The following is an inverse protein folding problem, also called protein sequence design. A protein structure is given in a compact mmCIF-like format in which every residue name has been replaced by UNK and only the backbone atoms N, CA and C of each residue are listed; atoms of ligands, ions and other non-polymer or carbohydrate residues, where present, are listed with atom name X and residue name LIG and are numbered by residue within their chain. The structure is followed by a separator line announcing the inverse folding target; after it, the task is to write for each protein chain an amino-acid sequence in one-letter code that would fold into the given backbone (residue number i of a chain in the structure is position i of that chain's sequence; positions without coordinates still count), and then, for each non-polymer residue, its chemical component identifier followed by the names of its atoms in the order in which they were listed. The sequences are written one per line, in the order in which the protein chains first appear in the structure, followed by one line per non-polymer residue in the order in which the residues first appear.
data_IF_476153487909
#
_entry.id   IF_476153487909
#
_cell.length_a   1.000
_cell.length_b   1.000
_cell.length_c   1.000
_cell.angle_alpha   90.00
_cell.angle_beta   90.00
_cell.angle_gamma   90.00
#
_symmetry.space_group_name_H-M   'P 1'
#
loop_
_entity.id
_entity.type
_entity.pdbx_description
1 polymer ?
#
# COMPACT_ATOMS: atom_id res chain seq x y z
N UNK A 1 27.79 -40.50 42.10
CA UNK A 1 28.30 -39.39 42.20
C UNK A 1 27.32 -38.60 41.57
N UNK A 2 26.27 -38.12 42.05
CA UNK A 2 25.07 -37.17 41.89
C UNK A 2 25.56 -35.71 41.45
N UNK A 3 25.15 -35.36 40.29
CA UNK A 3 24.91 -33.67 40.07
C UNK A 3 23.73 -34.07 39.55
N UNK A 4 22.86 -32.94 40.13
CA UNK A 4 21.62 -32.06 40.06
C UNK A 4 21.12 -31.42 38.77
N UNK A 5 20.32 -32.15 38.37
CA UNK A 5 18.87 -31.03 37.66
C UNK A 5 18.61 -29.80 37.74
N UNK A 6 19.23 -28.24 37.53
CA UNK A 6 18.76 -27.41 37.61
C UNK A 6 17.74 -26.51 36.27
N UNK A 7 16.93 -26.73 36.62
CA UNK A 7 15.35 -26.15 35.91
C UNK A 7 15.79 -24.53 35.04
N UNK A 8 15.40 -24.59 33.57
CA UNK A 8 15.54 -23.44 33.57
C UNK A 8 13.91 -23.02 32.71
N UNK A 9 13.55 -22.43 33.79
CA UNK A 9 11.97 -21.93 33.55
C UNK A 9 11.90 -20.58 32.48
N UNK A 10 10.70 -20.45 32.00
CA UNK A 10 10.16 -19.06 31.23
C UNK A 10 10.94 -18.83 29.85
N UNK A 11 10.30 -19.43 28.57
CA UNK A 11 10.07 -18.43 28.03
C UNK A 11 8.44 -18.57 26.75
N UNK A 12 7.74 -17.94 27.33
CA UNK A 12 6.60 -17.46 26.88
C UNK A 12 6.51 -17.65 25.80
N UNK A 13 5.83 -18.75 25.10
CA UNK A 13 5.67 -19.00 23.64
C UNK A 13 4.45 -18.48 23.63
N UNK A 14 4.03 -17.42 22.81
CA UNK A 14 2.44 -16.60 22.26
C UNK A 14 2.30 -17.83 21.46
N UNK A 15 1.07 -18.15 22.10
CA UNK A 15 0.43 -19.37 21.25
C UNK A 15 -0.29 -18.38 20.15
N UNK A 16 0.63 -18.71 18.77
CA UNK A 16 -0.62 -18.20 17.69
C UNK A 16 -2.10 -19.27 17.35
N UNK A 17 -3.07 -19.16 17.64
CA UNK A 17 -3.88 -19.95 17.22
C UNK A 17 -4.54 -19.49 16.11
N UNK A 18 -3.66 -20.73 14.67
CA UNK A 18 -4.49 -20.57 13.59
C UNK A 18 -5.75 -21.50 13.57
N UNK A 19 -6.67 -21.69 13.87
CA UNK A 19 -7.75 -21.93 13.54
C UNK A 19 -8.91 -22.25 12.37
N UNK A 20 -8.92 -22.68 11.87
CA UNK A 20 -9.88 -22.65 10.38
C UNK A 20 -11.00 -22.88 11.41
N UNK A 21 -11.80 -21.78 11.60
CA UNK A 21 -13.32 -21.72 12.14
C UNK A 21 -14.20 -21.42 10.74
N UNK A 22 -15.11 -22.43 10.50
CA UNK A 22 -16.28 -21.87 9.87
C UNK A 22 -17.13 -21.40 10.72
N UNK A 23 -17.24 -19.98 10.08
CA UNK A 23 -17.74 -18.89 10.91
C UNK A 23 -19.03 -18.55 10.16
N UNK A 24 -20.50 -18.94 10.81
CA UNK A 24 -21.73 -17.85 10.18
C UNK A 24 -22.14 -16.95 10.64
N UNK A 25 -23.12 -15.92 9.89
CA UNK A 25 -23.07 -14.50 10.45
C UNK A 25 -22.41 -13.46 10.78
N UNK A 26 -21.20 -13.62 11.28
CA UNK A 26 -20.18 -12.96 12.09
C UNK A 26 -19.36 -12.52 10.81
N UNK A 27 -18.61 -12.90 9.43
CA UNK A 27 -18.06 -12.52 8.66
C UNK A 27 -18.31 -11.25 8.04
N UNK A 28 -19.57 -10.51 7.93
CA UNK A 28 -19.74 -9.40 7.79
C UNK A 28 -19.59 -8.13 8.65
N UNK A 29 -19.18 -8.35 9.70
CA UNK A 29 -18.68 -7.56 11.10
C UNK A 29 -16.98 -7.42 11.46
N UNK A 30 -16.06 -8.45 10.24
CA UNK A 30 -15.17 -8.35 10.09
C UNK A 30 -13.86 -7.00 9.34
N UNK A 31 -15.19 -6.72 8.87
CA UNK A 31 -14.74 -6.00 7.82
C UNK A 31 -15.78 -4.41 8.01
N UNK A 32 -16.67 -4.10 8.64
CA UNK A 32 -17.49 -3.24 9.29
C UNK A 32 -16.34 -2.73 10.51
N UNK A 33 -15.85 -0.82 10.02
CA UNK A 33 -15.42 -0.06 10.92
C UNK A 33 -16.06 -0.12 11.79
N UNK A 34 -15.41 0.18 12.59
CA UNK A 34 -15.62 0.61 14.32
C UNK A 34 -15.40 1.96 14.70
N UNK A 35 -15.91 3.18 15.52
CA UNK A 35 -15.32 4.41 15.96
C UNK A 35 -14.12 4.10 16.73
N UNK A 36 -13.27 5.08 16.66
CA UNK A 36 -12.29 4.91 17.57
C UNK A 36 -11.50 3.45 17.18
N UNK A 37 -11.66 2.87 15.86
CA UNK A 37 -10.34 2.07 15.37
C UNK A 37 -10.16 2.86 14.21
N UNK A 38 -8.48 2.73 13.69
CA UNK A 38 -7.90 2.98 12.49
C UNK A 38 -8.17 1.55 11.78
N UNK A 39 -8.36 1.51 10.50
CA UNK A 39 -8.35 0.43 9.23
C UNK A 39 -8.13 0.90 8.21
N UNK A 40 -6.91 -0.21 7.43
CA UNK A 40 -6.72 -0.51 6.00
C UNK A 40 -7.44 -1.49 5.16
N UNK A 41 -7.51 -1.24 4.24
CA UNK A 41 -8.10 -2.16 3.43
C UNK A 41 -6.91 -2.51 2.38
N UNK A 42 -6.39 -3.31 2.23
CA UNK A 42 -5.39 -3.72 0.95
C UNK A 42 -6.65 -4.69 -0.30
N UNK A 43 -7.18 -3.87 -0.92
CA UNK A 43 -8.16 -4.03 -2.43
C UNK A 43 -7.85 -4.85 -3.00
N UNK A 44 -7.47 -6.00 -3.41
CA UNK A 44 -7.19 -7.08 -4.75
C UNK A 44 -8.59 -7.12 -5.76
N UNK A 45 -7.98 -6.90 -6.85
CA UNK A 45 -8.78 -6.59 -8.33
C UNK A 45 -8.23 -7.80 -9.26
N UNK A 46 -6.74 -8.28 -8.89
CA UNK A 46 -5.77 -8.30 -9.59
C UNK A 46 -5.31 -7.95 -10.78
N UNK A 47 -5.42 -6.11 -10.68
CA UNK A 47 -5.39 -5.66 -11.58
C UNK A 47 -4.55 -4.30 -11.26
N UNK A 48 -4.17 -4.03 -9.93
CA UNK A 48 -3.22 -2.91 -9.61
C UNK A 48 -3.36 -2.88 -8.49
N UNK A 49 -2.82 -1.99 -7.39
CA UNK A 49 -2.75 -1.27 -5.99
C UNK A 49 -4.23 -0.43 -5.71
N UNK A 50 -4.91 -1.23 -4.57
CA UNK A 50 -5.92 0.16 -4.47
C UNK A 50 -5.77 -0.25 -2.46
N UNK A 51 -4.97 0.63 -1.92
CA UNK A 51 -5.98 0.94 -0.23
C UNK A 51 -6.80 1.60 0.09
N UNK A 52 -7.40 1.53 0.98
CA UNK A 52 -8.58 2.28 1.64
C UNK A 52 -8.51 2.55 3.49
N UNK A 53 -7.95 3.63 3.78
CA UNK A 53 -7.91 3.81 5.22
C UNK A 53 -9.02 4.55 5.58
N UNK A 54 -9.67 4.11 6.51
CA UNK A 54 -10.29 4.97 7.85
C UNK A 54 -9.90 5.08 8.81
N UNK A 55 -9.70 6.14 9.13
CA UNK A 55 -8.95 6.79 10.53
C UNK A 55 -10.05 6.62 11.77
N UNK A 56 -9.98 7.09 12.61
CA UNK A 56 -10.26 6.45 14.13
C UNK A 56 -11.41 7.33 14.46
N UNK A 57 -12.13 8.33 13.48
CA UNK A 57 -12.63 9.38 13.64
C UNK A 57 -13.71 9.44 12.33
N UNK A 58 -13.91 8.26 11.36
CA UNK A 58 -14.31 7.97 9.94
C UNK A 58 -14.10 8.44 9.43
N UNK A 59 -13.08 9.26 9.60
CA UNK A 59 -12.47 10.10 7.91
C UNK A 59 -11.68 9.05 7.07
N UNK A 60 -11.66 9.22 5.94
CA UNK A 60 -11.10 7.98 5.04
C UNK A 60 -10.46 8.64 4.23
N UNK A 61 -9.61 7.77 3.58
CA UNK A 61 -8.45 8.12 2.49
C UNK A 61 -8.50 6.74 1.32
N UNK A 62 -8.42 7.15 0.16
CA UNK A 62 -8.29 5.82 -0.67
C UNK A 62 -6.53 6.56 -1.11
N UNK A 63 -5.81 5.35 -1.23
CA UNK A 63 -4.25 5.40 -2.12
C UNK A 63 -4.17 4.52 -2.76
N UNK A 64 -4.27 4.72 -4.27
CA UNK A 64 -4.38 4.38 -5.37
C UNK A 64 -5.61 3.86 -5.84
N UNK A 65 -5.81 3.67 -7.30
CA UNK A 65 -6.99 3.07 -7.67
C UNK A 65 -6.35 2.09 -9.31
N UNK A 66 -5.19 1.44 -9.08
CA UNK A 66 -4.69 0.99 -9.98
C UNK A 66 -5.92 0.16 -11.03
N UNK A 67 -5.38 0.15 -12.39
CA UNK A 67 -5.94 -0.98 -13.31
C UNK A 67 -4.83 -1.09 -14.91
N UNK A 68 -4.00 -1.88 -15.16
CA UNK A 68 -2.88 -2.20 -15.57
C UNK A 68 -3.03 -3.03 -16.45
N UNK A 69 -3.25 -2.49 -17.85
CA UNK A 69 -3.46 -3.39 -19.03
C UNK A 69 -2.16 -4.66 -19.50
N UNK A 70 -1.44 -4.17 -18.83
CA UNK A 70 -0.24 -4.93 -18.99
C UNK A 70 -0.99 -6.44 -18.78
N UNK A 71 -1.45 -6.65 -17.51
CA UNK A 71 -1.33 -7.84 -17.04
C UNK A 71 -2.87 -8.91 -17.83
N UNK A 72 -3.63 -7.85 -18.57
CA UNK A 72 -4.64 -8.43 -19.43
C UNK A 72 -3.72 -9.26 -20.84
N UNK A 73 -2.39 -9.01 -20.84
CA UNK A 73 -1.69 -9.44 -22.69
C UNK A 73 -1.07 -10.96 -22.13
N UNK A 74 -1.15 -11.26 -20.70
CA UNK A 74 -0.07 -11.93 -20.47
C UNK A 74 -0.92 -13.29 -19.99
N UNK A 75 -0.31 -14.89 -20.28
CA UNK A 75 -1.22 -15.99 -19.47
C UNK A 75 -0.83 -16.05 -17.70
N UNK A 76 0.23 -14.77 -17.27
CA UNK A 76 0.85 -14.90 -16.25
C UNK A 76 0.10 -14.12 -15.41
N UNK A 77 -1.35 -14.59 -15.66
CA UNK A 77 -2.37 -13.04 -14.92
C UNK A 77 -2.87 -13.38 -13.49
N UNK A 78 -2.86 -12.36 -12.73
CA UNK A 78 -3.57 -13.00 -11.47
C UNK A 78 -4.93 -12.83 -12.06
N UNK A 79 -5.84 -13.34 -11.34
CA UNK A 79 -7.54 -13.17 -11.49
C UNK A 79 -8.03 -11.73 -11.38
N UNK A 80 -9.28 -11.48 -11.76
CA UNK A 80 -9.65 -10.24 -12.16
C UNK A 80 -10.85 -10.87 -11.51
N UNK A 81 -11.16 -10.32 -10.19
CA UNK A 81 -11.66 -10.54 -9.04
C UNK A 81 -12.85 -8.63 -8.29
N UNK A 82 -14.06 -9.12 -8.26
CA UNK A 82 -14.74 -10.49 -8.47
C UNK A 82 -14.83 -11.38 -9.48
N UNK A 83 -14.96 -10.90 -10.25
CA UNK A 83 -15.03 -11.03 -11.83
C UNK A 83 -15.10 -10.16 -13.28
N UNK A 84 -15.03 -10.20 -14.67
CA UNK A 84 -14.88 -9.90 -15.28
C UNK A 84 -15.46 -8.93 -15.83
N UNK A 85 -17.42 -8.47 -15.08
CA UNK A 85 -18.00 -8.09 -15.36
C UNK A 85 -17.79 -6.52 -15.33
N UNK A 86 -17.23 -6.12 -14.86
CA UNK A 86 -16.45 -5.08 -14.21
C UNK A 86 -15.21 -4.31 -14.20
N UNK A 87 -14.48 -3.48 -14.67
CA UNK A 87 -13.18 -2.91 -14.79
C UNK A 87 -13.01 -2.97 -13.26
N UNK A 88 -11.65 -2.28 -13.24
CA UNK A 88 -11.03 -2.99 -11.45
C UNK A 88 -11.66 -1.71 -10.72
N UNK A 89 -11.32 -0.04 -11.45
CA UNK A 89 -11.57 0.94 -10.63
C UNK A 89 -13.33 0.96 -10.20
N UNK A 90 -13.88 0.26 -10.82
CA UNK A 90 -15.78 0.02 -10.65
C UNK A 90 -15.49 -1.02 -9.11
N UNK A 91 -14.86 -2.13 -9.64
CA UNK A 91 -14.86 -2.97 -8.11
C UNK A 91 -14.17 -2.46 -6.81
N UNK A 92 -13.17 -1.69 -7.12
CA UNK A 92 -12.89 -0.46 -5.99
C UNK A 92 -13.67 0.24 -5.52
N UNK A 93 -14.59 1.17 -6.14
CA UNK A 93 -15.43 1.98 -6.10
C UNK A 93 -16.73 1.39 -5.06
N UNK A 94 -17.29 -0.15 -5.55
CA UNK A 94 -17.93 -0.71 -5.06
C UNK A 94 -17.51 -1.60 -3.65
N UNK A 95 -16.41 -1.74 -3.88
CA UNK A 95 -15.42 -2.49 -2.12
C UNK A 95 -16.20 -1.47 -1.27
N UNK A 96 -15.45 0.28 -1.75
CA UNK A 96 -15.06 1.51 -0.67
C UNK A 96 -16.90 1.94 -0.23
N UNK A 97 -17.61 1.83 -0.92
CA UNK A 97 -18.98 2.18 -0.76
C UNK A 97 -19.48 1.32 0.11
N UNK A 98 -19.00 -0.12 0.63
CA UNK A 98 -19.12 -0.68 1.52
C UNK A 98 -18.87 -0.94 2.33
N UNK A 99 -18.06 -0.79 2.64
CA UNK A 99 -16.94 -0.36 3.57
C UNK A 99 -16.45 0.75 4.69
N UNK A 100 -16.54 1.78 3.94
CA UNK A 100 -16.87 3.14 4.29
C UNK A 100 -17.92 3.75 5.11
N UNK A 101 -17.69 4.43 6.33
CA UNK A 101 -18.59 4.62 6.90
C UNK A 101 -19.68 5.57 6.63
N UNK A 102 -19.33 6.74 5.43
CA UNK A 102 -19.35 7.74 4.31
C UNK A 102 -20.32 7.07 3.18
N UNK A 103 -20.16 6.18 2.48
CA UNK A 103 -20.66 5.26 1.65
C UNK A 103 -19.43 5.66 0.32
N UNK A 104 -19.88 6.61 -0.55
CA UNK A 104 -19.58 6.74 -1.88
C UNK A 104 -18.40 8.34 -1.81
N UNK A 105 -18.85 8.86 -0.67
CA UNK A 105 -18.10 9.73 0.04
C UNK A 105 -16.73 9.93 0.80
N UNK A 106 -15.20 10.29 0.38
CA UNK A 106 -14.31 10.19 0.22
C UNK A 106 -14.05 11.33 0.74
N UNK A 107 -12.96 11.24 1.82
CA UNK A 107 -12.25 12.99 2.44
C UNK A 107 -11.34 13.19 1.38
N UNK A 108 -10.14 12.16 1.02
CA UNK A 108 -8.66 12.39 0.51
C UNK A 108 -9.00 11.41 -0.27
N UNK A 109 -8.38 11.46 -1.49
CA UNK A 109 -7.51 10.78 -2.31
C UNK A 109 -6.27 10.82 -2.47
N UNK A 110 -5.45 10.17 -2.90
CA UNK A 110 -3.74 10.17 -3.08
C UNK A 110 -3.33 9.39 -3.94
N UNK A 111 -2.86 9.53 -5.33
CA UNK A 111 -2.09 8.70 -5.98
C UNK A 111 -0.60 8.94 -5.39
N UNK A 112 0.02 7.51 -5.34
CA UNK A 112 1.11 7.05 -4.71
C UNK A 112 2.46 7.49 -6.12
N UNK A 113 2.01 7.17 -7.27
CA UNK A 113 3.00 7.46 -8.54
C UNK A 113 1.91 7.71 -9.46
N UNK A 114 2.80 7.87 -11.18
CA UNK A 114 1.87 7.98 -12.33
C UNK A 114 1.92 6.29 -13.09
N UNK A 115 1.78 5.32 -12.72
CA UNK A 115 1.72 3.91 -12.81
C UNK A 115 0.62 3.44 -13.05
N UNK A 116 -0.09 2.70 -14.82
CA UNK A 116 -1.18 2.20 -14.04
C UNK A 116 -1.64 1.22 -13.82
N UNK A 117 -0.61 0.54 -13.33
CA UNK A 117 -1.38 -0.40 -11.63
C UNK A 117 -1.86 0.35 -10.40
N UNK A 118 -1.53 1.99 -10.61
CA UNK A 118 -1.70 2.62 -9.25
C UNK A 118 -2.93 3.47 -9.51
N UNK A 119 -2.87 4.42 -10.73
CA UNK A 119 -3.94 5.04 -11.07
C UNK A 119 -5.13 5.13 -12.47
N UNK A 120 -4.85 3.92 -13.20
CA UNK A 120 -4.85 3.57 -14.46
C UNK A 120 -4.83 4.18 -15.68
N UNK A 121 -4.66 3.23 -16.73
CA UNK A 121 -3.95 4.36 -17.50
C UNK A 121 -4.93 4.84 -18.62
N UNK A 122 -4.64 5.07 -20.15
CA UNK A 122 -5.65 6.19 -21.10
C UNK A 122 -6.17 5.25 -21.72
N UNK A 123 -5.84 3.68 -21.40
CA UNK A 123 -6.54 2.62 -22.30
C UNK A 123 -6.85 1.56 -21.41
N UNK A 124 -8.10 1.05 -22.02
CA UNK A 124 -8.80 -0.51 -21.44
C UNK A 124 -8.66 -1.24 -22.90
N UNK A 125 -8.34 -2.45 -22.85
CA UNK A 125 -7.80 -3.58 -23.99
C UNK A 125 -7.31 -3.06 -25.14
N UNK A 126 -6.60 -2.25 -25.16
CA UNK A 126 -5.57 -1.00 -26.58
C UNK A 126 -6.95 0.21 -26.73
N UNK A 127 -8.25 0.10 -26.07
CA UNK A 127 -8.86 1.25 -26.49
C UNK A 127 -9.04 2.45 -25.53
N UNK A 128 -9.20 3.31 -25.81
CA UNK A 128 -9.67 4.52 -25.20
C UNK A 128 -11.03 4.49 -24.87
N UNK A 129 -12.14 4.55 -24.11
CA UNK A 129 -12.90 4.63 -23.65
C UNK A 129 -13.49 5.48 -23.27
N UNK A 130 -14.29 7.10 -23.49
CA UNK A 130 -14.58 8.11 -23.06
C UNK A 130 -15.90 7.90 -21.67
N UNK A 131 -15.33 8.85 -20.90
CA UNK A 131 -15.90 8.74 -19.91
C UNK A 131 -17.72 9.53 -20.15
N UNK A 132 -19.09 8.57 -19.96
CA UNK A 132 -20.18 9.59 -19.94
C UNK A 132 -20.11 10.75 -19.85
N UNK A 133 -19.12 11.31 -18.70
CA UNK A 133 -19.18 12.79 -18.03
C UNK A 133 -17.86 13.08 -18.02
N UNK A 134 -17.87 14.06 -18.38
CA UNK A 134 -16.04 14.89 -18.46
C UNK A 134 -15.60 14.16 -19.24
N UNK A 135 -14.04 15.16 -19.53
CA UNK A 135 -13.23 14.46 -20.83
C UNK A 135 -12.01 14.10 -20.41
N UNK A 136 -12.22 12.38 -19.85
CA UNK A 136 -11.31 11.62 -19.38
C UNK A 136 -11.78 10.55 -19.45
N UNK A 137 -10.54 9.17 -19.57
CA UNK A 137 -10.85 8.15 -20.39
C UNK A 137 -11.10 6.97 -19.21
N UNK A 138 -12.08 6.38 -19.02
CA UNK A 138 -12.37 5.23 -18.17
C UNK A 138 -11.07 4.12 -17.97
N UNK A 139 -10.60 3.89 -17.12
CA UNK A 139 -9.53 3.21 -16.60
C UNK A 139 -9.00 3.92 -15.13
N UNK A 140 -8.97 2.65 -13.88
CA UNK A 140 -8.77 2.62 -12.61
C UNK A 140 -9.50 4.17 -12.24
N UNK A 141 -8.70 5.27 -11.26
CA UNK A 141 -9.44 6.58 -10.96
C UNK A 141 -10.73 6.69 -11.77
N UNK A 142 -10.40 6.55 -13.30
CA UNK A 142 -11.40 7.05 -13.95
C UNK A 142 -12.67 6.98 -14.12
N UNK A 143 -12.81 5.23 -13.54
CA UNK A 143 -13.82 4.47 -13.19
C UNK A 143 -14.43 4.67 -11.48
N UNK A 144 -13.23 4.82 -11.29
CA UNK A 144 -13.91 5.46 -9.61
C UNK A 144 -14.65 6.38 -9.65
N UNK A 145 -14.03 7.08 -10.33
CA UNK A 145 -14.34 8.67 -10.02
C UNK A 145 -15.85 8.89 -10.75
N UNK A 146 -16.62 8.19 -11.29
CA UNK A 146 -18.03 8.00 -11.43
C UNK A 146 -18.46 7.62 -10.84
N UNK A 147 -18.52 7.32 -9.14
CA UNK A 147 -18.99 6.36 -8.54
C UNK A 147 -18.68 7.35 -6.95
N UNK A 148 -17.68 6.99 -6.93
CA UNK A 148 -17.05 7.92 -5.79
C UNK A 148 -16.83 9.62 -5.48
N UNK A 149 -17.61 10.22 -4.94
CA UNK A 149 -17.12 11.44 -4.81
C UNK A 149 -15.60 12.25 -3.85
N UNK A 150 -14.49 12.58 -4.08
CA UNK A 150 -13.48 12.98 -3.10
C UNK A 150 -13.70 14.29 -2.47
N UNK A 151 -13.10 14.57 -1.16
CA UNK A 151 -13.31 15.94 -0.73
C UNK A 151 -12.09 16.70 -0.74
N UNK A 152 -10.52 16.09 -1.05
CA UNK A 152 -9.24 16.42 -1.06
C UNK A 152 -8.44 15.58 -2.02
N UNK A 153 -7.68 16.25 -2.84
CA UNK A 153 -7.15 14.81 -3.70
C UNK A 153 -5.68 16.13 -3.16
N UNK A 154 -4.81 14.81 -2.91
CA UNK A 154 -2.92 15.35 -2.22
C UNK A 154 -2.40 14.52 -3.74
N UNK A 155 -1.80 14.93 -4.30
CA UNK A 155 -1.04 14.40 -5.79
C UNK A 155 0.49 14.96 -5.36
N UNK A 156 1.78 14.41 -6.05
CA UNK A 156 2.91 14.63 -6.07
C UNK A 156 3.57 15.57 -6.96
N UNK A 157 2.77 16.26 -8.13
CA UNK A 157 3.24 17.12 -8.98
C UNK A 157 2.27 17.46 -9.47
N UNK A 158 0.78 17.72 -9.15
CA UNK A 158 -0.58 19.04 -9.66
C UNK A 158 0.14 20.86 -8.69
N UNK A 159 -0.62 21.63 -10.01
CA UNK A 159 -0.97 21.36 -10.82
C UNK A 159 -0.13 21.43 -12.59
N UNK A 160 1.00 21.51 -11.71
CA UNK A 160 2.06 21.58 -13.25
C UNK A 160 2.55 20.70 -13.76
N UNK A 161 2.65 18.94 -13.32
CA UNK A 161 3.16 18.05 -13.85
C UNK A 161 4.41 18.19 -14.07
N UNK A 162 5.24 18.76 -13.55
CA UNK A 162 6.48 19.44 -14.01
C UNK A 162 7.91 18.92 -12.37
N UNK A 163 7.19 18.67 -11.70
CA UNK A 163 8.62 18.16 -10.58
C UNK A 163 8.56 16.54 -10.64
N UNK A 164 10.01 15.95 -10.54
CA UNK A 164 10.85 16.95 -10.50
C UNK A 164 11.76 17.62 -12.08
N UNK A 165 10.72 17.22 -12.95
CA UNK A 165 10.73 17.08 -14.55
C UNK A 165 9.45 17.38 -15.51
N UNK A 166 9.06 17.50 -16.63
CA UNK A 166 7.75 17.06 -17.10
C UNK A 166 7.11 15.73 -17.52
N UNK A 167 6.06 15.39 -16.30
CA UNK A 167 5.62 14.03 -16.19
C UNK A 167 4.65 13.59 -17.74
N UNK A 168 4.17 15.30 -18.45
CA UNK A 168 3.41 14.96 -19.04
C UNK A 168 3.74 14.20 -20.52
N UNK A 169 4.95 14.62 -20.40
CA UNK A 169 5.98 14.49 -22.08
C UNK A 169 6.54 13.35 -22.31
N UNK A 170 7.16 12.84 -20.72
CA UNK A 170 8.10 11.67 -20.04
C UNK A 170 7.18 10.10 -20.33
N UNK A 171 6.13 10.49 -19.69
CA UNK A 171 5.19 9.24 -19.63
C UNK A 171 4.67 8.50 -21.08
N UNK A 172 5.27 7.21 -20.67
CA UNK A 172 4.58 6.22 -22.23
C UNK A 172 3.51 5.39 -22.42
N UNK A 173 2.79 5.74 -20.92
CA UNK A 173 1.41 4.73 -20.86
C UNK A 173 0.71 5.71 -20.78
N UNK A 174 0.43 7.23 -20.80
CA UNK A 174 -0.25 8.08 -20.60
C UNK A 174 -0.94 8.66 -19.26
N UNK A 175 -0.70 7.47 -18.08
CA UNK A 175 -1.30 7.36 -16.83
C UNK A 175 -1.25 8.88 -16.46
N UNK A 176 -0.38 9.83 -16.59
CA UNK A 176 -0.39 10.89 -16.06
C UNK A 176 -1.42 12.36 -16.60
N UNK A 177 -1.62 12.31 -18.13
CA UNK A 177 -2.19 13.04 -18.78
C UNK A 177 -3.62 12.21 -18.31
N UNK A 178 -4.54 11.14 -18.24
CA UNK A 178 -5.40 10.96 -17.89
C UNK A 178 -5.54 11.69 -16.46
N UNK A 179 -4.67 10.93 -15.99
CA UNK A 179 -5.13 11.56 -14.20
C UNK A 179 -5.04 13.07 -13.91
N UNK A 180 -4.10 13.78 -15.11
CA UNK A 180 -4.76 15.55 -15.20
C UNK A 180 -6.13 15.56 -15.74
N UNK A 181 -6.85 15.05 -16.38
CA UNK A 181 -7.90 15.29 -17.10
C UNK A 181 -9.09 14.49 -16.04
N UNK A 182 -9.03 13.51 -15.48
CA UNK A 182 -9.43 13.40 -14.05
C UNK A 182 -9.62 14.12 -13.03
N UNK A 183 -8.36 14.64 -12.63
CA UNK A 183 -8.56 15.48 -11.37
C UNK A 183 -9.19 16.98 -11.99
N UNK A 184 -9.02 17.51 -13.56
CA UNK A 184 -9.53 18.41 -13.52
C UNK A 184 -11.59 18.66 -13.63
N UNK A 185 -11.85 17.49 -13.56
CA UNK A 185 -13.14 17.25 -13.93
C UNK A 185 -13.69 16.99 -12.32
N UNK A 186 -12.74 16.60 -11.44
CA UNK A 186 -13.01 16.09 -9.86
C UNK A 186 -12.99 17.95 -9.26
N UNK A 187 -12.01 18.64 -9.94
CA UNK A 187 -12.27 19.94 -9.36
C UNK A 187 -13.44 20.55 -9.98
N UNK A 188 -13.40 20.86 -11.01
CA UNK A 188 -14.71 21.02 -11.56
C UNK A 188 -15.92 20.69 -10.79
N UNK A 189 -16.02 19.52 -9.72
CA UNK A 189 -17.43 19.17 -9.40
C UNK A 189 -16.63 19.72 -7.81
N UNK A 190 -15.62 20.33 -7.65
CA UNK A 190 -15.45 20.60 -6.19
C UNK A 190 -14.88 20.24 -5.39
N UNK A 191 -13.95 19.67 -6.17
CA UNK A 191 -12.94 18.61 -5.26
C UNK A 191 -11.92 19.50 -4.77
N UNK A 192 -11.24 19.67 -3.74
CA UNK A 192 -9.74 20.56 -3.63
C UNK A 192 -8.91 19.95 -3.43
N UNK A 193 -7.46 20.24 -4.58
CA UNK A 193 -6.28 19.50 -4.98
C UNK A 193 -5.44 20.06 -4.84
N UNK A 194 -4.30 19.23 -4.19
CA UNK A 194 -3.09 20.21 -3.39
C UNK A 194 -1.77 19.20 -3.77
N UNK A 195 -0.62 20.18 -4.03
CA UNK A 195 0.65 18.82 -4.02
C UNK A 195 0.88 18.75 -2.52
N UNK A 196 1.77 17.41 -2.71
CA UNK A 196 2.29 16.88 -1.40
C UNK A 196 3.05 17.55 -1.11
N UNK A 197 2.87 17.81 0.23
CA UNK A 197 3.90 19.05 1.20
C UNK A 197 4.35 17.58 2.18
N UNK A 198 5.72 17.64 1.70
CA UNK A 198 7.04 16.76 2.34
C UNK A 198 6.91 17.16 3.71
N UNK A 199 7.05 16.26 5.18
CA UNK A 199 7.25 16.77 6.40
C UNK A 199 5.56 17.03 7.16
N UNK A 200 4.71 17.44 6.20
CA UNK A 200 3.56 17.78 7.14
C UNK A 200 2.73 16.25 7.84
N UNK A 201 2.07 16.94 9.19
CA UNK A 201 1.56 15.81 9.58
C UNK A 201 0.01 16.20 9.85
N UNK A 202 -0.31 17.45 9.14
CA UNK A 202 -1.91 17.96 9.13
C UNK A 202 -2.57 18.57 7.72
N UNK A 203 -1.83 18.10 6.59
CA UNK A 203 -2.26 17.67 5.40
C UNK A 203 -3.46 16.59 5.16
N UNK A 204 -2.92 15.85 5.78
CA UNK A 204 -3.95 14.43 5.89
C UNK A 204 -4.33 14.31 6.98
N UNK A 205 -5.09 14.27 7.74
CA UNK A 205 -6.09 13.95 9.43
C UNK A 205 -6.92 14.02 9.18
N UNK A 206 -7.89 13.73 10.53
CA UNK A 206 -9.08 13.57 11.16
C UNK A 206 -9.64 14.90 11.11
N UNK A 207 -10.87 14.59 10.48
CA UNK A 207 -12.03 15.98 10.09
C UNK A 207 -13.11 15.96 11.02
N UNK A 208 -13.31 14.98 11.73
CA UNK A 208 -14.62 14.79 12.12
C UNK A 208 -14.37 15.38 13.75
N UNK A 209 -15.24 16.03 14.28
CA UNK A 209 -14.87 16.22 15.97
C UNK A 209 -14.81 15.13 16.81
N UNK A 210 -15.24 14.12 16.53
CA UNK A 210 -14.78 12.88 17.24
C UNK A 210 -13.45 12.03 17.16
N UNK A 211 -12.46 13.10 16.45
CA UNK A 211 -11.11 13.22 16.38
C UNK A 211 -10.52 12.37 17.12
N UNK A 212 -10.20 11.57 17.36
CA UNK A 212 -9.09 10.27 18.45
C UNK A 212 -7.45 11.09 18.46
N UNK A 213 -6.86 11.38 19.83
CA UNK A 213 -5.75 11.88 20.14
C UNK A 213 -4.66 10.39 19.64
N UNK A 214 -3.52 10.99 19.32
CA UNK A 214 -2.02 9.98 18.72
C UNK A 214 -2.33 9.16 17.26
N UNK A 215 -3.48 9.60 16.28
CA UNK A 215 -3.27 9.34 15.39
C UNK A 215 -3.30 10.33 14.79
N UNK A 216 -2.03 10.33 13.92
CA UNK A 216 -1.19 10.87 12.54
C UNK A 216 -0.52 10.56 11.18
N UNK A 217 -0.67 11.32 10.54
CA UNK A 217 -0.33 11.19 8.83
C UNK A 217 1.01 11.66 8.69
N UNK A 218 2.00 11.23 8.33
CA UNK A 218 3.41 12.02 8.06
C UNK A 218 3.57 12.04 6.73
N UNK A 219 3.93 12.89 6.03
CA UNK A 219 4.32 12.94 5.00
C UNK A 219 5.96 13.01 4.69
N UNK A 220 6.38 11.73 4.36
CA UNK A 220 7.45 11.01 4.59
C UNK A 220 8.23 11.60 3.21
N UNK A 221 7.78 10.99 2.09
CA UNK A 221 8.43 11.09 0.81
C UNK A 221 7.72 11.45 -0.62
N UNK A 222 8.06 12.06 -1.51
CA UNK A 222 8.02 12.29 -2.74
C UNK A 222 8.31 12.69 -3.92
N UNK A 223 8.42 12.82 -5.05
CA UNK A 223 9.43 13.13 -6.15
C UNK A 223 10.80 12.88 -6.18
N UNK A 224 10.96 11.96 -5.35
CA UNK A 224 12.67 11.43 -5.18
C UNK A 224 13.45 12.31 -3.57
N UNK A 225 12.44 12.86 -3.00
CA UNK A 225 12.46 13.27 -1.94
C UNK A 225 12.09 12.94 -0.51
N UNK A 226 12.78 13.11 0.07
CA UNK A 226 12.45 12.14 1.44
C UNK A 226 12.42 13.27 2.88
N UNK A 227 11.93 13.27 3.86
CA UNK A 227 12.47 14.07 5.50
C UNK A 227 13.03 13.36 5.94
N UNK A 228 14.55 13.62 6.43
CA UNK A 228 14.99 12.98 7.57
C UNK A 228 14.41 13.32 8.86
N UNK A 229 14.81 12.84 9.91
CA UNK A 229 14.49 12.44 11.15
C UNK A 229 14.84 14.51 12.13
N UNK A 230 15.97 14.35 11.19
CA UNK A 230 16.14 16.22 11.75
C UNK A 230 15.50 16.90 11.21
N UNK A 231 14.35 16.86 10.20
CA UNK A 231 13.58 17.75 9.53
C UNK A 231 14.34 18.02 8.22
N UNK A 232 15.15 17.69 8.01
CA UNK A 232 15.54 18.36 6.40
C UNK A 232 15.26 17.28 5.66
N UNK A 233 15.10 17.82 4.30
CA UNK A 233 14.83 17.34 3.05
C UNK A 233 16.06 16.43 2.26
N UNK A 234 16.20 15.59 1.77
CA UNK A 234 17.31 14.76 1.21
C UNK A 234 16.25 14.79 -0.38
N UNK A 235 17.60 15.04 -1.41
CA UNK A 235 16.51 14.84 -3.16
C UNK A 235 17.90 13.99 -3.21
N UNK A 236 17.25 12.66 -3.88
CA UNK A 236 18.27 12.01 -4.64
C UNK A 236 18.44 12.59 -6.13
N UNK A 237 17.25 12.75 -6.33
CA UNK A 237 17.93 13.37 -7.74
C UNK A 237 18.58 14.92 -8.34
N UNK A 238 18.49 15.61 -7.41
CA UNK A 238 18.36 17.14 -7.83
C UNK A 238 20.13 17.31 -8.96
N UNK A 239 20.72 16.41 -8.44
CA UNK A 239 22.08 16.40 -9.32
C UNK A 239 21.85 16.23 -10.79
N UNK A 240 20.64 14.73 -10.72
CA UNK A 240 20.27 14.66 -12.39
C UNK A 240 19.73 15.66 -12.81
N UNK A 241 18.67 16.03 -12.18
CA UNK A 241 17.90 17.16 -13.08
C UNK A 241 18.75 18.40 -13.21
N UNK A 242 19.81 18.68 -12.55
CA UNK A 242 20.88 19.97 -13.31
C UNK A 242 21.71 19.58 -13.92
N UNK A 243 22.33 18.28 -14.23
CA UNK A 243 22.86 17.89 -15.19
C UNK A 243 22.04 17.49 -16.46
N UNK A 244 20.42 18.21 -16.75
CA UNK A 244 19.48 18.20 -17.53
C UNK A 244 18.37 16.88 -18.19
N UNK A 245 18.93 16.06 -16.70
CA UNK A 245 18.01 14.58 -17.36
C UNK A 245 16.78 15.26 -16.93
N UNK A 246 15.72 14.65 -18.02
CA UNK A 246 14.23 15.23 -18.69
C UNK A 246 13.40 14.09 -17.94
N UNK A 247 14.00 12.59 -18.00
CA UNK A 247 13.53 11.39 -17.49
C UNK A 247 14.05 10.62 -16.44
N UNK A 248 12.97 9.79 -15.41
CA UNK A 248 13.33 9.41 -14.11
C UNK A 248 12.15 8.30 -14.30
N UNK A 249 12.58 7.09 -13.21
CA UNK A 249 11.81 5.99 -13.23
C UNK A 249 10.63 6.64 -11.75
N UNK A 250 9.37 6.01 -12.78
CA UNK A 250 8.05 6.84 -11.90
C UNK A 250 8.18 6.36 -10.34
N UNK A 251 8.49 4.93 -10.50
CA UNK A 251 8.71 4.06 -9.14
C UNK A 251 9.34 4.83 -7.95
N UNK A 252 10.32 5.54 -8.59
CA UNK A 252 11.47 6.50 -7.25
C UNK A 252 10.77 8.17 -7.42
N UNK A 253 9.80 8.16 -7.96
CA UNK A 253 9.31 8.99 -7.74
C UNK A 253 7.74 8.96 -6.46
N UNK A 254 7.24 7.89 -5.67
CA UNK A 254 5.97 7.90 -5.16
C UNK A 254 6.21 8.71 -3.90
N UNK A 255 5.11 8.63 -3.52
CA UNK A 255 4.09 9.45 -2.32
C UNK A 255 4.38 7.64 -1.36
N UNK A 256 5.16 8.69 -0.04
CA UNK A 256 5.19 7.44 1.31
C UNK A 256 4.95 8.47 2.54
N UNK A 257 4.13 7.45 3.43
CA UNK A 257 3.62 7.85 4.62
C UNK A 257 4.30 7.03 5.62
N UNK A 258 4.29 7.66 6.71
CA UNK A 258 4.67 7.05 8.14
C UNK A 258 2.88 7.18 8.99
N UNK A 259 1.98 6.49 9.20
CA UNK A 259 0.83 6.40 9.85
C UNK A 259 1.21 5.89 11.40
N UNK A 260 0.89 6.42 12.40
CA UNK A 260 0.82 6.20 13.63
C UNK A 260 -0.58 6.55 14.66
N UNK A 261 -1.06 5.64 15.21
CA UNK A 261 -2.01 5.85 15.78
C UNK A 261 -1.48 5.01 17.53
N UNK A 262 -1.83 6.02 18.60
CA UNK A 262 -0.91 5.68 19.79
C UNK A 262 0.28 4.94 19.58
N UNK A 263 0.42 3.94 20.22
CA UNK A 263 1.82 2.87 19.95
C UNK A 263 2.17 2.36 18.62
N UNK A 264 1.29 2.30 17.96
CA UNK A 264 1.02 1.14 16.38
C UNK A 264 1.57 2.31 15.50
N UNK A 265 2.58 1.79 14.69
CA UNK A 265 3.04 2.42 13.39
C UNK A 265 3.07 1.54 12.64
N UNK A 266 2.14 2.47 11.09
CA UNK A 266 2.37 1.86 9.35
C UNK A 266 3.11 2.17 8.84
N UNK A 267 3.97 1.88 7.36
CA UNK A 267 4.27 2.32 6.60
C UNK A 267 3.81 2.02 5.11
N UNK A 268 3.58 3.08 4.47
CA UNK A 268 4.12 2.52 2.81
C UNK A 268 4.11 3.75 2.16
N UNK A 269 4.77 3.58 0.99
CA UNK A 269 5.60 4.18 0.06
C UNK A 269 5.04 3.89 -1.38
N UNK A 270 4.14 3.47 -1.51
CA UNK A 270 3.65 3.35 -3.28
C UNK A 270 5.34 2.26 -4.09
N UNK A 271 5.69 2.50 -5.02
CA UNK A 271 6.45 1.50 -5.44
C UNK A 271 8.03 2.06 -5.41
N UNK A 272 8.12 2.97 -4.10
CA UNK A 272 9.32 4.32 -4.07
C UNK A 272 10.22 2.93 -4.02
N UNK A 273 11.18 1.86 -4.90
CA UNK A 273 12.27 1.22 -5.34
C UNK A 273 13.06 2.05 -6.73
N UNK A 274 14.43 1.94 -6.41
CA UNK A 274 15.13 2.48 -7.87
C UNK A 274 16.40 2.99 -7.61
N UNK A 275 17.12 2.02 -8.54
CA UNK A 275 19.02 2.00 -8.79
C UNK A 275 19.06 3.38 -9.66
N UNK A 276 19.90 4.02 -8.44
CA UNK A 276 20.07 5.69 -9.40
C UNK A 276 21.76 5.69 -8.78
N UNK A 277 22.43 6.47 -10.03
CA UNK A 277 23.96 6.80 -9.31
C UNK A 277 23.78 8.36 -8.76
N UNK A 278 24.91 8.17 -7.61
CA UNK A 278 24.28 9.50 -6.92
C UNK A 278 25.43 10.85 -7.34
N UNK A 279 25.39 11.82 -6.77
CA UNK A 279 26.45 12.97 -7.15
C UNK A 279 28.02 12.55 -6.96
N UNK A 280 28.54 11.35 -6.59
CA UNK A 280 29.69 11.12 -6.17
C UNK A 280 29.99 9.78 -6.98
N UNK A 281 28.90 9.28 -7.70
CA UNK A 281 28.99 8.31 -9.13
C UNK A 281 29.02 7.26 -8.24
N UNK A 282 28.37 6.89 -7.00
CA UNK A 282 28.07 5.40 -6.38
C UNK A 282 26.98 4.95 -6.81
N UNK A 283 26.20 3.31 -7.01
CA UNK A 283 25.51 2.98 -7.47
C UNK A 283 24.82 3.05 -6.22
N UNK A 284 23.42 3.59 -5.87
CA UNK A 284 22.60 3.25 -4.62
C UNK A 284 20.63 2.94 -5.02
N UNK A 285 20.55 2.42 -3.78
CA UNK A 285 19.15 1.73 -4.24
C UNK A 285 18.50 3.14 -3.24
N UNK A 286 17.54 4.11 -3.63
CA UNK A 286 16.19 4.79 -2.83
C UNK A 286 15.89 4.43 -1.94
N UNK A 287 15.24 3.15 -1.83
CA UNK A 287 14.92 2.10 -0.50
C UNK A 287 16.40 2.52 0.52
N UNK A 288 17.48 1.86 0.60
CA UNK A 288 18.81 2.16 1.27
C UNK A 288 18.64 3.54 1.86
N UNK A 289 18.68 4.50 1.28
CA UNK A 289 18.83 6.05 1.47
C UNK A 289 17.48 6.67 2.51
N UNK A 290 16.53 6.25 1.77
CA UNK A 290 15.14 6.10 3.20
C UNK A 290 14.96 5.58 4.40
N UNK A 291 16.30 4.92 4.68
CA UNK A 291 16.44 3.89 5.81
C UNK A 291 16.54 5.01 6.97
N UNK A 292 17.35 6.29 6.99
CA UNK A 292 17.30 6.87 7.80
C UNK A 292 16.58 8.05 8.09
N UNK A 293 15.34 7.99 7.62
CA UNK A 293 14.23 8.61 8.03
C UNK A 293 13.36 7.78 8.11
N UNK A 294 12.85 6.85 8.36
CA UNK A 294 11.99 5.75 8.72
C UNK A 294 12.14 5.20 10.30
N UNK A 295 11.32 5.53 11.23
CA UNK A 295 11.33 4.85 12.00
C UNK A 295 11.05 3.25 12.20
N UNK A 296 10.98 2.11 13.28
CA UNK A 296 10.20 1.04 13.54
C UNK A 296 9.06 0.65 13.23
N UNK A 297 8.62 0.02 12.97
CA UNK A 297 6.84 -0.03 12.50
C UNK A 297 6.30 -1.63 12.30
N UNK A 298 4.69 -1.11 12.86
CA UNK A 298 4.43 -2.89 13.45
C UNK A 298 4.12 -3.37 12.11
N UNK A 299 3.35 -2.73 10.94
CA UNK A 299 2.87 -3.20 9.76
C UNK A 299 3.81 -2.41 8.54
N UNK A 300 4.42 -2.77 7.66
CA UNK A 300 4.77 -2.17 6.93
C UNK A 300 4.67 -2.63 4.81
N UNK A 301 3.70 -1.93 4.23
CA UNK A 301 3.50 -2.41 3.23
C UNK A 301 4.65 -2.92 2.40
N UNK A 302 5.11 -3.63 1.98
CA UNK A 302 5.84 -4.32 0.82
C UNK A 302 6.16 -3.20 -0.09
N UNK A 303 7.20 -2.26 -1.01
CA UNK A 303 7.17 -1.54 -2.21
C UNK A 303 7.12 -2.21 -3.46
N UNK A 304 6.66 -1.76 -4.29
CA UNK A 304 6.70 -2.31 -6.00
C UNK A 304 6.23 -3.94 -5.76
N UNK A 305 5.22 -3.92 -4.89
CA UNK A 305 4.58 -5.08 -4.95
C UNK A 305 5.23 -6.44 -4.52
N UNK A 306 6.61 -6.22 -4.17
CA UNK A 306 7.42 -6.94 -4.08
C UNK A 306 8.47 -7.26 -4.97
N UNK A 307 8.27 -6.47 -6.50
CA UNK A 307 9.70 -6.44 -7.42
C UNK A 307 10.42 -6.25 -7.38
N UNK A 308 11.38 -7.08 -6.94
CA UNK A 308 12.99 -6.31 -6.89
C UNK A 308 13.42 -5.69 -6.11
N UNK A 309 12.34 -5.22 -4.69
CA UNK A 309 12.54 -4.49 -3.90
C UNK A 309 12.92 -4.68 -2.23
N UNK A 310 12.39 -3.67 -1.43
CA UNK A 310 12.58 -3.90 -0.12
C UNK A 310 14.05 -4.15 0.42
N UNK A 311 15.23 -3.43 -0.18
CA UNK A 311 16.88 -3.23 0.22
C UNK A 311 16.64 -3.63 1.60
N UNK A 312 18.16 -4.51 1.96
CA UNK A 312 18.29 -4.48 3.44
C UNK A 312 18.26 -3.08 4.48
N UNK A 313 18.66 -1.87 3.77
CA UNK A 313 18.64 -0.73 4.67
C UNK A 313 17.27 -0.69 5.16
N UNK A 314 16.38 -0.09 3.92
CA UNK A 314 15.38 -0.18 4.55
C UNK A 314 14.51 -1.31 5.24
N UNK A 315 14.53 -2.29 5.37
CA UNK A 315 14.11 -4.03 5.68
C UNK A 315 14.67 -3.10 7.28
N UNK A 316 16.18 -2.84 7.49
CA UNK A 316 16.88 -3.28 8.74
C UNK A 316 16.27 -1.92 9.66
N UNK A 317 15.73 -0.36 8.62
CA UNK A 317 15.39 0.57 9.47
C UNK A 317 13.72 0.19 10.42
N UNK A 318 12.96 -0.52 9.24
CA UNK A 318 11.46 -0.69 9.39
C UNK A 318 11.58 -1.78 10.90
N UNK A 319 11.72 -2.70 10.34
CA UNK A 319 12.19 -4.09 11.45
C UNK A 319 10.64 -4.40 11.48
N UNK A 320 9.77 -4.49 10.32
CA UNK A 320 8.05 -4.32 10.57
C UNK A 320 8.32 -6.45 11.35
N UNK A 321 6.84 -5.87 12.30
CA UNK A 321 6.45 -7.31 12.57
C UNK A 321 5.63 -7.91 11.46
N UNK A 322 5.14 -7.03 10.52
CA UNK A 322 4.47 -7.60 9.44
C UNK A 322 4.26 -7.31 8.51
N UNK A 323 4.46 -7.59 7.00
CA UNK A 323 5.22 -7.22 6.02
C UNK A 323 3.80 -8.12 5.15
N UNK A 324 3.09 -6.53 4.23
CA UNK A 324 1.77 -6.68 3.62
C UNK A 324 2.51 -6.41 2.30
N UNK A 325 1.95 -7.04 1.40
CA UNK A 325 2.13 -6.70 -0.37
C UNK A 325 0.50 -6.64 -1.28
N UNK A 326 0.68 -6.07 -2.12
CA UNK A 326 -0.65 -5.52 -2.69
C UNK A 326 0.15 -6.43 -3.94
N UNK A 327 -0.69 -8.16 -4.37
CA UNK A 327 -0.07 -8.72 -5.33
C UNK A 327 -0.39 -8.24 -6.63
N UNK A 328 0.36 -8.36 -7.76
CA UNK A 328 -0.49 -7.94 -9.22
C UNK A 328 -0.29 -8.92 -10.45
N UNK A 329 0.80 -9.76 -9.69
CA UNK A 329 1.46 -10.67 -10.92
C UNK A 329 2.07 -11.58 -9.85
N UNK A 330 1.68 -13.37 -11.00
CA UNK A 330 2.57 -14.30 -10.46
C UNK A 330 4.34 -14.31 -9.88
N UNK A 331 4.63 -13.12 -10.74
CA UNK A 331 5.89 -13.08 -10.06
C UNK A 331 6.24 -12.22 -9.04
N UNK A 332 5.29 -11.42 -8.27
CA UNK A 332 5.37 -11.49 -6.79
C UNK A 332 4.89 -11.93 -5.66
N UNK A 333 5.77 -11.68 -4.81
CA UNK A 333 6.89 -10.88 -4.45
C UNK A 333 8.10 -11.61 -5.45
N UNK A 334 9.37 -11.37 -5.72
CA UNK A 334 10.57 -12.16 -5.89
C UNK A 334 10.86 -12.76 -5.60
N UNK A 335 11.98 -13.55 -5.89
CA UNK A 335 12.45 -14.19 -4.58
C UNK A 335 13.66 -13.81 -3.92
N UNK A 336 14.17 -12.90 -4.97
CA UNK A 336 15.10 -11.85 -3.93
C UNK A 336 14.74 -10.94 -2.82
N UNK A 337 13.14 -10.27 -3.29
CA UNK A 337 12.65 -9.73 -2.07
C UNK A 337 12.07 -10.57 -1.15
N UNK A 338 11.71 -11.52 -1.51
CA UNK A 338 11.65 -12.72 -0.50
C UNK A 338 12.79 -13.35 0.56
N UNK A 339 13.58 -13.20 0.02
CA UNK A 339 15.44 -13.49 0.78
C UNK A 339 15.69 -12.50 1.34
N UNK A 340 15.70 -10.76 0.95
CA UNK A 340 16.01 -9.66 1.73
C UNK A 340 14.76 -9.69 3.34
N UNK A 341 13.24 -9.88 2.90
CA UNK A 341 12.44 -10.32 4.13
C UNK A 341 12.66 -10.91 4.99
N UNK A 342 13.56 -12.35 4.62
CA UNK A 342 13.48 -13.21 5.79
C UNK A 342 15.11 -13.05 6.14
N UNK A 343 16.14 -12.36 5.91
CA UNK A 343 17.00 -12.13 6.04
C UNK A 343 17.61 -11.66 7.89
N UNK A 344 17.86 -12.62 8.41
CA UNK A 344 18.17 -12.70 9.52
C UNK A 344 19.25 -11.45 10.24
N UNK A 345 20.41 -11.69 9.42
CA UNK A 345 21.20 -10.55 9.34
C UNK A 345 21.26 -8.89 9.28
N UNK A 346 20.50 -9.11 8.44
CA UNK A 346 19.45 -7.81 8.41
C UNK A 346 18.95 -7.37 9.89
N UNK A 347 17.62 -8.20 10.01
CA UNK A 347 16.98 -8.32 11.00
C UNK A 347 16.51 -9.65 11.64
N UNK A 348 16.88 -9.49 13.30
CA UNK A 348 16.33 -10.52 13.96
C UNK A 348 15.45 -10.97 14.67
N UNK A 349 14.31 -9.85 14.08
CA UNK A 349 12.95 -9.84 15.02
C UNK A 349 12.29 -11.07 14.18
N UNK A 350 11.32 -11.09 15.44
CA UNK A 350 9.69 -12.31 14.41
C UNK A 350 9.51 -11.14 13.69
N UNK A 351 8.98 -11.37 12.23
CA UNK A 351 8.14 -11.54 11.49
C UNK A 351 7.49 -12.34 9.88
N UNK A 352 6.44 -12.01 10.02
CA UNK A 352 4.81 -12.39 9.18
C UNK A 352 4.53 -11.51 8.21
N UNK A 353 4.43 -12.79 6.59
CA UNK A 353 4.06 -12.10 5.88
C UNK A 353 2.73 -12.33 4.50
N UNK A 354 1.96 -11.18 4.95
CA UNK A 354 0.53 -11.34 4.98
C UNK A 354 -0.01 -10.78 3.38
N UNK A 355 0.49 -10.89 2.33
CA UNK A 355 -0.35 -10.45 1.03
C UNK A 355 -1.67 -10.74 0.88
N UNK A 356 -1.89 -9.98 -0.12
CA UNK A 356 -3.32 -10.01 -0.62
C UNK A 356 -3.41 -11.50 -1.89
N UNK A 357 -2.09 -11.87 -2.33
CA UNK A 357 -2.33 -13.28 -3.01
C UNK A 357 -0.49 -13.39 -2.74
N UNK A 358 -0.93 -15.23 -2.81
CA UNK A 358 0.17 -15.79 -2.68
C UNK A 358 0.55 -16.89 -4.34
N UNK A 359 1.29 -16.58 -5.59
CA UNK A 359 1.21 -17.52 -6.60
C UNK A 359 2.14 -18.26 -6.06
N UNK A 360 1.88 -19.59 -5.96
CA UNK A 360 2.70 -20.82 -6.06
C UNK A 360 3.88 -21.01 -6.96
N UNK A 361 3.70 -20.70 -8.36
CA UNK A 361 4.42 -20.37 -9.37
C UNK A 361 4.95 -22.37 -9.64
N UNK A 362 3.93 -23.34 -9.60
CA UNK A 362 4.34 -24.82 -9.36
C UNK A 362 5.33 -24.85 -7.53
N UNK A 363 5.63 -23.91 -7.11
CA UNK A 363 6.29 -24.01 -5.43
C UNK A 363 5.22 -24.52 -4.58
N UNK A 364 5.38 -25.13 -3.53
CA UNK A 364 4.58 -25.95 -2.04
C UNK A 364 4.39 -24.04 -1.08
N UNK A 365 3.36 -24.27 -0.47
CA UNK A 365 3.44 -23.38 0.50
C UNK A 365 4.25 -23.57 1.41
N UNK A 366 5.14 -24.47 1.72
CA UNK A 366 6.21 -25.07 2.84
C UNK A 366 8.09 -23.99 2.38
N UNK A 367 7.82 -24.23 0.86
CA UNK A 367 9.23 -23.65 -0.02
C UNK A 367 8.80 -21.91 0.52
N UNK A 368 8.04 -21.30 0.72
CA UNK A 368 7.98 -19.98 1.25
C UNK A 368 8.32 -20.07 2.72
N UNK A 369 7.58 -21.10 3.51
CA UNK A 369 7.78 -20.82 4.74
C UNK A 369 9.29 -20.86 5.13
N UNK A 370 10.01 -21.55 4.43
CA UNK A 370 11.54 -21.85 4.59
C UNK A 370 12.05 -20.16 4.29
N UNK A 371 11.65 -18.97 3.68
CA UNK A 371 12.35 -17.98 3.75
C UNK A 371 11.85 -17.10 4.98
N UNK A 372 10.46 -17.25 5.08
CA UNK A 372 9.86 -16.33 6.68
C UNK A 372 9.82 -17.57 7.43
N UNK A 373 10.29 -17.45 8.69
CA UNK A 373 9.81 -18.82 9.89
C UNK A 373 8.58 -18.47 10.24
N UNK A 374 8.14 -17.52 10.56
CA UNK A 374 6.88 -16.79 11.11
C UNK A 374 5.99 -16.56 9.82
N UNK A 375 5.84 -16.99 8.95
CA UNK A 375 4.95 -17.40 7.75
C UNK A 375 4.00 -18.21 8.35
N UNK A 376 2.81 -18.14 8.59
CA UNK A 376 1.77 -18.84 9.17
C UNK A 376 1.74 -20.17 8.70
N UNK A 377 1.87 -21.06 8.56
CA UNK A 377 1.78 -22.99 7.87
C UNK A 377 0.61 -22.62 6.82
N UNK A 378 -0.79 -21.36 7.22
CA UNK A 378 -1.69 -20.89 6.31
C UNK A 378 -1.14 -20.09 5.51
N UNK A 379 -0.12 -19.70 4.18
CA UNK A 379 0.09 -18.89 3.59
C UNK A 379 -1.31 -18.92 2.59
N UNK A 380 -1.87 -17.76 2.00
CA UNK A 380 -2.80 -17.51 1.18
C UNK A 380 -2.58 -17.12 0.13
N UNK A 381 -3.32 -18.72 -0.79
CA UNK A 381 -2.68 -19.42 -1.96
C UNK A 381 -3.99 -18.68 -2.63
N UNK A 382 -5.44 -18.35 -2.00
CA UNK A 382 -6.19 -17.86 -2.81
C UNK A 382 -6.46 -16.68 -2.54
N UNK A 383 -6.81 -15.95 -3.54
CA UNK A 383 -6.79 -13.76 -3.85
C UNK A 383 -7.59 -13.04 -2.53
N UNK A 384 -6.90 -12.85 -1.27
CA UNK A 384 -7.84 -11.99 -0.45
C UNK A 384 -8.08 -10.19 -0.10
N UNK A 385 -9.04 -9.48 0.11
CA UNK A 385 -8.67 -8.39 0.65
C UNK A 385 -7.60 -8.91 1.70
N UNK A 386 -7.27 -7.73 2.57
CA UNK A 386 -6.29 -7.82 3.35
C UNK A 386 -6.96 -6.69 4.42
N UNK A 387 -7.17 -6.88 5.55
CA UNK A 387 -7.52 -5.71 6.18
C UNK A 387 -6.99 -5.83 7.74
N UNK A 388 -6.17 -4.54 8.13
CA UNK A 388 -5.87 -4.12 8.75
C UNK A 388 -6.40 -3.20 10.04
N UNK A 389 -6.83 -3.89 10.93
CA UNK A 389 -7.39 -3.04 12.53
C UNK A 389 -6.87 -2.82 13.37
N UNK A 390 -6.75 -1.71 13.70
CA UNK A 390 -6.11 -1.17 14.91
C UNK A 390 -7.06 -0.69 15.88
N UNK A 391 -7.39 -0.65 17.28
CA UNK A 391 -8.51 -0.25 18.31
C UNK A 391 -7.31 0.44 18.95
N UNK A 392 -8.62 1.70 19.67
CA UNK A 392 -7.83 2.81 20.21
C UNK A 392 -6.57 2.78 20.84
N UNK A 393 -6.00 3.87 20.97
CA UNK A 393 -5.03 3.61 21.54
C UNK A 393 -3.77 2.82 20.31
N UNK A 394 -3.72 1.86 19.98
CA UNK A 394 -2.82 0.99 19.10
C UNK A 394 -2.10 -0.07 19.98
N UNK A 395 -2.54 -0.47 21.37
CA UNK A 395 -1.90 -1.38 22.14
C UNK A 395 -1.49 -2.67 21.04
N UNK A 396 -2.67 -2.91 20.48
CA UNK A 396 -2.66 -4.23 19.64
C UNK A 396 -3.31 -4.17 18.50
N UNK A 397 -3.04 -4.78 17.43
CA UNK A 397 -4.16 -4.74 16.01
C UNK A 397 -3.99 -6.44 15.40
N UNK A 398 -4.80 -6.70 15.00
CA UNK A 398 -5.43 -7.67 13.82
C UNK A 398 -5.20 -7.27 12.14
N UNK A 399 -4.57 -8.47 11.67
CA UNK A 399 -4.99 -8.01 9.94
C UNK A 399 -6.12 -10.05 9.68
N UNK A 400 -7.10 -9.59 8.82
CA UNK A 400 -7.97 -10.10 8.38
C UNK A 400 -7.85 -10.38 6.84
N UNK A 401 -7.82 -12.16 6.77
CA UNK A 401 -7.83 -11.96 5.04
C UNK A 401 -9.04 -12.54 4.71
N UNK A 402 -10.02 -11.70 3.87
CA UNK A 402 -11.21 -11.74 3.06
C UNK A 402 -10.94 -12.13 2.09
N UNK A 403 -12.10 -12.98 1.59
CA UNK A 403 -12.12 -13.52 0.27
C UNK A 403 -12.69 -12.62 -0.62
N UNK A 404 -11.68 -12.39 -2.12
CA UNK A 404 -11.83 -11.23 -2.97
C UNK A 404 -12.90 -12.05 -4.19
N UNK A 405 -12.86 -13.08 -4.09
CA UNK A 405 -13.86 -13.75 -5.24
C UNK A 405 -15.53 -13.34 -5.07
N UNK A 406 -15.59 -13.09 -4.48
CA UNK A 406 -17.22 -12.39 -3.55
C UNK A 406 -17.30 -11.22 -3.18
N UNK A 407 -18.41 -10.52 -3.35
CA UNK A 407 -18.59 -9.09 -2.45
C UNK A 407 -18.93 -9.52 -1.15
N UNK A 408 -20.17 -10.41 -1.24
CA UNK A 408 -20.21 -10.94 0.42
C UNK A 408 -18.66 -11.61 1.31
N UNK A 409 -18.45 -10.44 2.57
CA UNK A 409 -16.86 -10.99 3.20
C UNK A 409 -17.44 -12.51 3.56
N UNK A 410 -15.76 -12.86 3.34
CA UNK A 410 -15.96 -14.42 4.16
C UNK A 410 -14.26 -14.46 3.84
N UNK A 411 -14.03 -14.67 6.00
CA UNK A 411 -13.28 -14.36 6.50
C UNK A 411 -12.32 -16.08 6.11
N UNK A 412 -11.32 -15.62 5.89
CA UNK A 412 -10.21 -16.82 5.47
C UNK A 412 -8.92 -17.21 6.67
N UNK A 413 -8.97 -15.75 7.09
CA UNK A 413 -7.46 -16.08 8.31
C UNK A 413 -7.83 -15.27 9.20
N UNK A 414 -7.27 -14.89 10.15
CA UNK A 414 -7.39 -13.92 11.07
C UNK A 414 -5.68 -14.26 12.30
N UNK A 415 -5.05 -12.95 11.99
CA UNK A 415 -4.14 -12.66 12.78
C UNK A 415 -3.69 -11.82 13.54
N UNK A 416 -3.49 -11.92 14.76
CA UNK A 416 -3.61 -10.81 16.31
C UNK A 416 -2.40 -10.65 16.76
N UNK A 417 -1.79 -9.20 16.87
CA UNK A 417 -0.71 -9.09 17.18
C UNK A 417 -0.59 -7.87 18.11
N UNK A 418 0.83 -7.74 18.93
CA UNK A 418 0.87 -6.73 19.95
C UNK A 418 1.47 -5.36 19.62
N UNK A 419 1.31 -4.35 19.26
CA UNK A 419 2.28 -3.51 18.72
C UNK A 419 3.93 -3.22 20.07
N UNK A 420 4.25 -2.71 19.50
CA UNK A 420 5.69 -2.26 19.92
C UNK A 420 5.95 -1.37 20.69
N UNK A 421 5.64 -0.24 20.17
CA UNK A 421 5.54 1.17 20.67
C UNK A 421 6.76 1.82 19.80
#
# INVERSE_FOLDING_TARGET
MNISRRSFLGSSAAFVAGGCVGLGHGDADVVRWRPGHYQVHYIFTGRGESTFHIFPDGTSMLLDVGDSMRFYRTQQETPHLPDVSRRAGEWVARYVERVNPKGRQVDYFQLSHYHEDHGGGERYHGERIHAPTGDYWLCGLGDASRFLSFGKVVDRAWPTFDDPVDVLGSSRDGTPRNIRMVYSHLQAKGTKIERIRLGSRDQIRQLSAAARPGFEVFNLCANGRYVRKDGTVRDLYAHKVKAGETSFNENGMSCGFVISYGKFKYFTAGDFSDGIVDERGRSIWTENELAEAVPPVDVAKVSHHGHHSMYPGLVGALRARVWTACVLDQKHCTDDTMNRLADTATYRGPRTYIPTYMPLRGRRCEDYASYLPDVAKEVIVEPCHVILDVPEGGEAYSLFCVAAATESPRLRARYDFASRG
#
